data_IF_619462735966
#
_entry.id   IF_619462735966
#
_cell.length_a   1.000
_cell.length_b   1.000
_cell.length_c   1.000
_cell.angle_alpha   90.00
_cell.angle_beta   90.00
_cell.angle_gamma   90.00
#
_symmetry.space_group_name_H-M   'P 1'
#
loop_
_entity.id
_entity.type
_entity.pdbx_description
1 polymer ?
#
# COMPACT_ATOMS: atom_id res chain seq x y z
N UNK A 1 -1.13 -4.11 3.00
CA UNK A 1 -2.46 -4.24 2.28
C UNK A 1 -2.04 -5.67 1.51
N UNK A 2 -0.79 -5.74 1.42
CA UNK A 2 -0.32 -7.33 1.41
C UNK A 2 -1.37 -8.65 1.79
N UNK A 3 -1.55 -8.28 3.42
CA UNK A 3 -2.09 -9.14 4.01
C UNK A 3 -3.55 -8.98 3.94
N UNK A 4 -4.00 -8.13 3.26
CA UNK A 4 -5.53 -8.31 3.03
C UNK A 4 -5.73 -8.88 1.55
N UNK A 5 -4.48 -8.86 0.33
CA UNK A 5 -4.57 -9.62 -0.64
C UNK A 5 -4.56 -11.01 -0.08
N UNK A 6 -3.42 -11.68 1.12
CA UNK A 6 -3.79 -12.90 1.11
C UNK A 6 -5.21 -13.66 1.90
N UNK A 7 -5.54 -12.67 2.71
CA UNK A 7 -6.94 -13.03 3.46
C UNK A 7 -8.13 -12.75 2.66
N UNK A 8 -7.89 -12.40 1.07
CA UNK A 8 -9.11 -11.80 0.44
C UNK A 8 -10.14 -10.67 0.90
N UNK A 9 -10.11 -10.34 1.81
CA UNK A 9 -10.54 -8.69 2.26
C UNK A 9 -10.25 -7.75 1.62
N UNK A 10 -11.12 -6.82 1.32
CA UNK A 10 -10.90 -5.82 1.21
C UNK A 10 -10.88 -4.10 2.38
N UNK A 11 -9.95 -4.10 1.87
CA UNK A 11 -8.64 -3.20 3.09
C UNK A 11 -9.97 -1.75 2.69
N UNK A 12 -10.49 -1.28 2.03
CA UNK A 12 -11.69 -0.65 2.19
C UNK A 12 -12.46 -0.47 3.04
N UNK A 13 -13.33 -1.76 2.85
CA UNK A 13 -14.85 -1.39 3.97
C UNK A 13 -13.89 -1.97 5.12
N UNK A 14 -12.06 -2.59 5.38
CA UNK A 14 -11.50 -2.36 6.42
C UNK A 14 -11.59 -1.21 7.53
N UNK A 15 -11.43 -0.05 6.54
CA UNK A 15 -10.91 1.05 7.00
C UNK A 15 -12.14 2.14 7.45
N UNK A 16 -13.30 1.89 6.47
CA UNK A 16 -14.49 2.34 6.91
C UNK A 16 -15.12 1.83 8.05
N UNK A 17 -15.38 0.66 8.40
CA UNK A 17 -15.85 -0.16 9.89
C UNK A 17 -14.56 0.24 11.03
N UNK A 18 -13.39 1.00 10.66
CA UNK A 18 -12.68 0.91 11.80
C UNK A 18 -12.38 2.54 12.22
N UNK A 19 -12.76 3.38 10.90
CA UNK A 19 -12.38 4.22 11.09
C UNK A 19 -11.32 5.38 11.89
N UNK A 20 -11.93 5.87 12.61
CA UNK A 20 -10.54 7.06 13.48
C UNK A 20 -9.81 5.70 14.11
N UNK A 21 -10.43 4.47 14.20
CA UNK A 21 -9.12 3.96 15.26
C UNK A 21 -7.87 3.34 14.58
N UNK A 22 -8.01 3.52 13.30
CA UNK A 22 -6.68 3.06 12.01
C UNK A 22 -5.34 4.52 12.57
N UNK A 23 -5.03 3.85 12.84
CA UNK A 23 -3.47 4.68 13.39
C UNK A 23 -2.35 4.37 12.68
N UNK A 24 -2.00 3.26 11.66
CA UNK A 24 -0.98 3.05 10.94
C UNK A 24 -1.36 1.88 9.59
N UNK A 25 -1.15 2.23 8.65
CA UNK A 25 -1.09 1.60 7.54
C UNK A 25 -0.11 1.01 7.05
N UNK A 26 0.16 0.10 6.82
CA UNK A 26 1.51 -0.30 6.39
C UNK A 26 0.94 -1.37 4.67
N UNK A 27 2.04 -0.48 3.50
CA UNK A 27 1.62 -0.04 2.47
C UNK A 27 2.60 -1.17 1.47
N UNK A 28 1.73 -1.97 1.12
CA UNK A 28 2.28 -2.83 -0.04
C UNK A 28 0.86 -3.74 -0.71
N UNK A 29 1.52 -3.99 -2.07
CA UNK A 29 0.88 -4.71 -2.98
C UNK A 29 0.21 -5.94 -2.98
N UNK A 30 -0.54 -6.74 -3.27
CA UNK A 30 -0.67 -8.18 -3.96
C UNK A 30 -1.20 -8.38 -5.32
N UNK A 31 -1.95 -9.93 -5.08
CA UNK A 31 -2.37 -10.61 -6.21
C UNK A 31 -2.93 -11.21 -5.96
N UNK A 32 -3.36 -11.52 -4.55
CA UNK A 32 -4.72 -12.54 -3.97
C UNK A 32 -3.57 -14.07 -3.73
N UNK A 33 -2.51 -14.11 -4.54
CA UNK A 33 -1.66 -15.43 -4.00
C UNK A 33 -1.85 -15.39 -2.80
N UNK A 34 -1.70 -17.06 -2.33
CA UNK A 34 -2.02 -17.08 -1.22
C UNK A 34 -0.07 -16.62 -0.29
N UNK A 35 0.49 -16.49 -1.23
CA UNK A 35 1.87 -15.52 -0.96
C UNK A 35 1.74 -14.14 -0.29
N UNK A 36 2.51 -13.94 1.15
CA UNK A 36 2.47 -12.41 1.55
C UNK A 36 3.37 -11.58 0.20
N UNK A 37 3.14 -11.02 -0.39
CA UNK A 37 3.77 -10.52 -1.37
C UNK A 37 4.86 -9.33 -1.77
N UNK A 38 4.24 -8.27 -1.05
CA UNK A 38 4.45 -6.95 -0.67
C UNK A 38 5.26 -5.89 -1.88
N UNK A 39 4.15 -6.22 -2.80
CA UNK A 39 4.56 -6.16 -3.96
C UNK A 39 4.41 -4.04 -4.05
N UNK A 40 5.02 -4.08 -4.90
CA UNK A 40 5.33 -2.16 -5.53
C UNK A 40 3.49 -2.00 -5.30
N UNK A 41 3.07 -0.89 -5.24
CA UNK A 41 1.97 -0.60 -5.50
C UNK A 41 1.49 -0.59 -7.17
N UNK A 42 0.56 -0.59 -7.40
CA UNK A 42 0.02 -1.01 -9.05
C UNK A 42 0.99 -2.09 -9.72
N UNK A 43 1.68 -2.74 -8.98
CA UNK A 43 2.10 -4.38 -9.44
C UNK A 43 1.11 -5.50 -9.52
N UNK A 44 0.16 -5.21 -8.34
CA UNK A 44 -0.75 -6.68 -7.94
C UNK A 44 -2.25 -5.95 -8.23
N UNK A 45 -2.72 -6.30 -7.26
CA UNK A 45 -4.55 -6.44 -7.69
C UNK A 45 -5.38 -5.32 -6.61
N UNK A 46 -4.52 -5.18 -5.10
CA UNK A 46 -5.07 -4.42 -4.59
C UNK A 46 -5.58 -2.87 -4.75
N UNK A 47 -6.60 -2.47 -4.19
CA UNK A 47 -7.16 -1.15 -4.47
C UNK A 47 -6.24 -0.10 -3.60
N UNK A 48 -4.79 -0.04 -3.64
CA UNK A 48 -3.84 0.59 -3.64
C UNK A 48 -4.40 2.17 -3.73
N UNK A 49 -4.63 2.69 -4.58
CA UNK A 49 -4.58 4.27 -5.25
C UNK A 49 -6.30 4.59 -3.91
N UNK A 50 -7.16 3.71 -4.32
CA UNK A 50 -8.31 3.60 -3.83
C UNK A 50 -8.50 4.02 -2.69
N UNK A 51 -7.33 3.12 -1.75
CA UNK A 51 -7.12 3.22 -0.39
C UNK A 51 -6.21 4.59 0.33
N UNK A 52 -5.62 4.97 -0.38
CA UNK A 52 -4.91 6.19 -0.41
C UNK A 52 -5.81 7.42 -0.31
N UNK A 53 -6.76 7.25 -1.64
CA UNK A 53 -7.56 8.83 -1.72
C UNK A 53 -8.60 8.45 -0.71
N UNK A 54 -9.04 7.47 -0.14
CA UNK A 54 -10.23 7.13 0.93
C UNK A 54 -9.53 7.66 2.59
N UNK A 55 -7.84 7.81 2.84
CA UNK A 55 -7.51 7.72 3.70
C UNK A 55 -6.99 9.27 4.33
N UNK A 56 -7.18 9.99 2.75
CA UNK A 56 -7.11 11.71 2.44
C UNK A 56 -8.13 12.23 2.92
N UNK A 57 -9.04 11.59 1.86
CA UNK A 57 -10.61 12.40 2.07
C UNK A 57 -11.09 12.32 3.76
N UNK A 58 -10.58 11.20 4.87
CA UNK A 58 -10.86 10.80 6.05
C UNK A 58 -10.05 11.63 6.65
N UNK A 59 -9.41 12.49 5.74
CA UNK A 59 -7.79 13.49 7.12
C UNK A 59 -7.59 12.59 8.11
N UNK A 60 -6.89 11.70 7.39
CA UNK A 60 -5.90 10.28 8.16
C UNK A 60 -4.70 11.43 8.65
N UNK A 61 -4.68 11.06 10.21
CA UNK A 61 -3.98 11.92 11.09
C UNK A 61 -2.53 10.30 11.48
N UNK A 62 -2.71 9.31 11.01
CA UNK A 62 -1.77 8.40 11.40
C UNK A 62 -0.56 8.04 10.49
N UNK A 63 0.02 6.89 10.19
CA UNK A 63 1.54 7.07 9.87
C UNK A 63 1.04 5.64 8.54
N UNK A 64 1.80 5.99 7.29
CA UNK A 64 1.34 5.51 6.45
C UNK A 64 3.02 4.64 5.90
N UNK A 65 3.24 3.33 6.26
CA UNK A 65 4.94 2.79 6.21
C UNK A 65 4.65 1.99 4.86
N UNK A 66 5.81 2.03 3.73
CA UNK A 66 5.71 1.27 2.47
C UNK A 66 6.38 -0.29 3.30
N UNK A 67 5.98 -1.01 2.85
CA UNK A 67 6.84 -2.74 3.40
C UNK A 67 6.66 -3.13 2.12
N UNK A 68 7.56 -2.80 1.19
CA UNK A 68 7.89 -3.02 -0.36
C UNK A 68 8.64 -4.52 0.17
N UNK A 69 8.75 -5.22 -0.82
CA UNK A 69 9.76 -6.03 -0.64
C UNK A 69 10.85 -6.01 -2.28
N UNK A 70 11.91 -5.93 -2.17
CA UNK A 70 12.69 -5.78 -3.06
C UNK A 70 13.57 -6.95 -3.21
N UNK A 71 12.89 -8.32 -3.47
CA UNK A 71 13.77 -9.45 -3.48
C UNK A 71 13.78 -9.60 -4.46
N UNK A 72 13.07 -9.51 -5.65
CA UNK A 72 12.77 -9.86 -6.83
C UNK A 72 13.71 -8.93 -7.52
N UNK A 73 14.05 -7.78 -7.31
CA UNK A 73 15.12 -6.71 -8.10
C UNK A 73 16.30 -7.48 -8.55
N UNK A 74 16.92 -6.72 -9.80
CA UNK A 74 17.67 -7.49 -10.28
C UNK A 74 19.30 -6.90 -9.86
N UNK A 75 19.09 -5.61 -9.46
CA UNK A 75 19.91 -4.63 -8.96
C UNK A 75 19.68 -3.80 -7.91
N UNK A 76 20.65 -3.50 -7.33
CA UNK A 76 20.68 -2.52 -6.42
C UNK A 76 20.11 -0.98 -7.40
N UNK A 77 20.49 -0.76 -8.28
CA UNK A 77 19.41 0.84 -8.66
C UNK A 77 18.23 0.60 -9.14
N UNK A 78 17.37 -0.84 -9.46
CA UNK A 78 16.25 -1.61 -9.45
C UNK A 78 15.70 -1.68 -8.16
N UNK A 79 16.16 -1.46 -7.08
CA UNK A 79 15.76 -1.54 -5.36
C UNK A 79 15.76 -0.05 -5.35
N UNK A 80 16.35 0.71 -5.65
CA UNK A 80 16.44 2.34 -5.56
C UNK A 80 14.81 2.46 -6.12
N UNK A 81 15.16 2.17 -7.31
CA UNK A 81 13.85 2.76 -8.43
C UNK A 81 12.42 2.26 -7.30
N UNK A 82 12.37 1.06 -7.43
CA UNK A 82 11.40 0.30 -6.58
C UNK A 82 10.83 1.05 -5.42
N UNK A 83 11.72 1.28 -4.24
CA UNK A 83 11.16 2.30 -3.73
C UNK A 83 11.05 3.93 -3.85
N UNK A 84 11.36 4.47 -5.10
CA UNK A 84 11.06 5.72 -5.36
C UNK A 84 9.52 5.51 -5.80
N UNK A 85 9.26 4.72 -6.61
CA UNK A 85 8.56 4.55 -7.30
C UNK A 85 7.04 4.55 -5.80
N UNK A 86 6.94 3.80 -5.58
CA UNK A 86 6.76 3.22 -4.08
C UNK A 86 6.23 4.66 -3.47
N UNK A 87 7.16 5.68 -2.97
CA UNK A 87 6.98 6.83 -2.68
C UNK A 87 6.40 7.62 -2.87
N UNK A 88 6.51 8.01 -4.49
CA UNK A 88 5.84 8.89 -5.42
C UNK A 88 4.57 8.61 -5.91
N UNK A 89 4.03 7.38 -5.29
CA UNK A 89 2.58 6.56 -5.70
C UNK A 89 2.21 6.95 -4.86
N UNK A 90 2.20 7.05 -3.63
CA UNK A 90 2.00 6.83 -2.13
C UNK A 90 1.67 8.52 -2.06
N UNK A 91 2.89 9.52 -1.94
CA UNK A 91 2.59 11.12 -1.95
C UNK A 91 1.70 11.40 -3.05
N UNK A 92 1.54 10.97 -4.32
CA UNK A 92 0.80 11.43 -5.16
C UNK A 92 -0.72 11.52 -4.60
N UNK A 93 -1.15 9.79 -4.50
CA UNK A 93 -2.69 9.60 -3.94
C UNK A 93 -3.21 10.23 -2.80
N UNK A 94 -2.03 10.52 -1.76
CA UNK A 94 -2.42 11.18 -0.46
C UNK A 94 -2.20 12.69 -0.46
N UNK A 95 -2.17 13.19 -1.77
CA UNK A 95 -2.16 14.40 -1.76
C UNK A 95 -0.97 15.29 -1.47
N UNK A 96 -0.02 14.25 -1.11
CA UNK A 96 1.52 15.38 -0.40
C UNK A 96 2.39 15.23 -1.62
N UNK A 97 2.55 16.91 -2.20
CA UNK A 97 3.32 17.21 -3.50
C UNK A 97 4.73 17.54 -2.55
#
# INVERSE_FOLDING_TARGET
LSHTAVSHTDPREMIADLGSRVAHIHLADGTGSPRDEHLVPGRGEQPVAEVLTQLRAQEFAGSVIAEVSTRGAASREQRVEDLRLTLEFTRTHLGLT
#
